data_IF_327726331647
#
_entry.id   IF_327726331647
#
_cell.length_a   1.000
_cell.length_b   1.000
_cell.length_c   1.000
_cell.angle_alpha   90.00
_cell.angle_beta   90.00
_cell.angle_gamma   90.00
#
_symmetry.space_group_name_H-M   'P 1'
#
loop_
_entity.id
_entity.type
_entity.pdbx_description
1 polymer ?
#
# COMPACT_ATOMS: atom_id res chain seq x y z
N UNK A 1 15.12 1.71 -17.32
CA UNK A 1 14.04 2.42 -16.22
C UNK A 1 13.75 1.66 -15.13
N UNK A 2 13.49 2.61 -14.10
CA UNK A 2 13.73 1.64 -12.58
C UNK A 2 11.79 2.19 -12.31
N UNK A 3 11.79 0.84 -11.96
CA UNK A 3 10.07 0.87 -11.40
C UNK A 3 10.03 1.26 -9.85
N UNK A 4 9.05 2.21 -9.26
CA UNK A 4 8.76 2.34 -8.24
C UNK A 4 7.84 1.46 -7.66
N UNK A 5 7.84 0.71 -6.24
CA UNK A 5 6.87 0.20 -5.41
C UNK A 5 5.96 0.79 -5.23
N UNK A 6 5.08 0.78 -4.99
CA UNK A 6 3.88 1.33 -4.56
C UNK A 6 2.99 0.47 -3.68
N UNK A 7 2.44 0.50 -2.58
CA UNK A 7 1.97 0.02 -1.67
C UNK A 7 -0.09 0.68 -2.10
N UNK A 8 -1.14 -0.36 -1.80
CA UNK A 8 -1.79 0.08 -2.38
C UNK A 8 -3.25 -0.22 -1.27
N UNK A 9 -4.14 1.37 -0.42
CA UNK A 9 -4.77 1.11 0.59
C UNK A 9 -6.10 1.94 0.23
N UNK A 10 -6.77 0.94 0.50
CA UNK A 10 -8.31 1.33 0.37
C UNK A 10 -9.39 1.14 1.31
N UNK A 11 -10.75 1.36 1.44
CA UNK A 11 -11.89 1.35 2.13
C UNK A 11 -13.16 1.00 1.41
N UNK A 12 -13.89 0.31 1.68
CA UNK A 12 -15.31 0.53 1.12
C UNK A 12 -16.13 1.27 1.98
N UNK A 13 -16.15 1.62 2.42
CA UNK A 13 -17.19 2.67 3.70
C UNK A 13 -16.30 3.69 4.10
N UNK A 14 -16.82 4.78 4.41
CA UNK A 14 -16.61 5.86 5.51
C UNK A 14 -15.76 5.56 6.67
N UNK A 15 -16.66 4.82 7.41
CA UNK A 15 -16.29 5.02 8.33
C UNK A 15 -14.95 3.75 8.97
N UNK A 16 -14.98 3.25 7.69
CA UNK A 16 -13.45 1.78 7.89
C UNK A 16 -12.50 2.64 7.77
N UNK A 17 -11.47 1.62 8.27
CA UNK A 17 -10.20 2.56 7.97
C UNK A 17 -9.10 1.86 6.41
N UNK A 18 -8.33 3.01 6.31
CA UNK A 18 -7.95 2.44 4.92
C UNK A 18 -7.29 0.85 5.23
N UNK A 19 -7.42 -0.08 4.65
CA UNK A 19 -6.69 -1.38 4.41
C UNK A 19 -5.79 -1.33 3.84
N UNK A 20 -4.64 -2.13 3.67
CA UNK A 20 -3.69 -2.56 2.93
C UNK A 20 -4.17 -3.23 1.94
N UNK A 21 -4.24 -3.58 0.72
CA UNK A 21 -5.21 -4.29 0.24
C UNK A 21 -4.32 -5.25 -1.10
N UNK A 22 -2.69 -4.28 -1.29
CA UNK A 22 -1.92 -5.13 -2.56
C UNK A 22 -0.96 -4.23 -2.28
N UNK A 23 -0.15 -4.55 -3.94
CA UNK A 23 1.12 -3.65 -4.22
C UNK A 23 1.25 -3.62 -5.55
N UNK A 24 1.95 -2.63 -6.20
CA UNK A 24 1.88 -2.62 -7.52
C UNK A 24 3.27 -2.22 -7.66
N UNK A 25 3.93 -2.33 -9.08
CA UNK A 25 5.38 -1.75 -9.67
C UNK A 25 4.73 -0.51 -10.84
N UNK A 26 5.18 0.81 -11.02
CA UNK A 26 5.13 2.04 -11.80
C UNK A 26 6.38 2.73 -12.23
N UNK A 27 6.29 3.08 -13.12
CA UNK A 27 7.60 3.87 -13.29
C UNK A 27 7.57 5.50 -12.72
N UNK A 28 6.09 5.51 -12.27
CA UNK A 28 5.68 7.34 -11.60
C UNK A 28 4.41 6.82 -10.84
N UNK A 29 4.28 8.36 -9.92
CA UNK A 29 2.94 8.56 -9.71
C UNK A 29 1.57 7.97 -10.34
N UNK A 30 1.56 8.88 -11.56
CA UNK A 30 0.74 8.48 -12.15
C UNK A 30 0.14 7.10 -12.52
N UNK A 31 1.40 7.10 -13.59
CA UNK A 31 1.15 5.50 -13.65
C UNK A 31 0.88 4.08 -13.00
N UNK A 32 0.99 4.83 -11.72
CA UNK A 32 0.29 3.89 -10.28
C UNK A 32 -0.58 4.09 -10.38
N UNK A 33 -1.49 5.40 -10.31
CA UNK A 33 -2.46 5.47 -10.36
C UNK A 33 -3.38 4.45 -10.89
N UNK A 34 -2.85 4.92 -11.99
CA UNK A 34 -3.95 3.92 -13.51
C UNK A 34 -3.56 2.59 -13.10
N UNK A 35 -2.71 2.54 -12.74
CA UNK A 35 -2.55 0.93 -12.49
C UNK A 35 -3.40 0.53 -11.66
N UNK A 36 -3.13 0.87 -10.33
CA UNK A 36 -4.24 0.91 -9.08
C UNK A 36 -6.04 0.74 -9.55
N UNK A 37 -6.22 1.51 -9.74
CA UNK A 37 -7.49 1.87 -10.46
C UNK A 37 -7.91 0.99 -11.21
N UNK A 38 -6.95 0.76 -12.41
CA UNK A 38 -7.54 -0.81 -13.51
C UNK A 38 -7.60 -2.30 -12.53
N UNK A 39 -6.21 -2.13 -11.50
CA UNK A 39 -6.25 -3.55 -11.01
C UNK A 39 -7.57 -4.10 -10.47
N UNK A 40 -8.09 -3.06 -9.75
CA UNK A 40 -8.98 -3.18 -8.07
C UNK A 40 -10.15 -2.65 -8.94
N UNK A 41 -10.73 -2.51 -9.80
CA UNK A 41 -12.03 -2.11 -9.96
C UNK A 41 -13.20 -2.60 -9.78
N UNK A 42 -13.01 -3.72 -9.78
CA UNK A 42 -14.07 -4.63 -9.45
C UNK A 42 -15.00 -4.77 -8.23
N UNK A 43 -14.51 -3.63 -7.29
CA UNK A 43 -14.86 -3.40 -6.06
C UNK A 43 -15.16 -2.13 -6.17
N UNK A 44 -16.41 -1.34 -5.49
CA UNK A 44 -17.03 -0.38 -5.23
C UNK A 44 -15.54 0.37 -3.94
N UNK A 45 -14.89 0.82 -4.33
CA UNK A 45 -13.91 1.59 -3.46
C UNK A 45 -14.44 2.91 -3.09
N UNK A 46 -14.86 3.11 -1.46
CA UNK A 46 -14.82 4.73 -1.23
C UNK A 46 -13.98 5.30 -1.89
N UNK A 47 -12.51 4.61 -1.21
CA UNK A 47 -11.58 5.26 -1.18
C UNK A 47 -10.51 4.28 -1.29
N UNK A 48 -9.10 5.15 -2.32
CA UNK A 48 -8.05 4.10 -2.50
C UNK A 48 -6.92 5.16 -2.79
N UNK A 49 -5.60 4.66 -1.89
CA UNK A 49 -4.63 5.81 -2.29
C UNK A 49 -3.46 4.41 -2.46
N UNK A 50 -2.45 5.25 -3.01
CA UNK A 50 -1.14 4.69 -3.04
C UNK A 50 -0.34 5.30 -2.61
N UNK A 51 1.07 4.67 -1.96
CA UNK A 51 1.94 4.96 -1.01
C UNK A 51 3.52 4.81 -1.66
N UNK A 52 4.68 5.73 -1.93
CA UNK A 52 5.69 4.32 -2.34
C UNK A 52 5.83 3.81 -1.01
N UNK A 53 6.52 2.60 -1.44
CA UNK A 53 6.77 1.54 -0.27
C UNK A 53 8.34 2.57 0.50
N UNK A 54 9.08 3.06 0.00
CA UNK A 54 10.10 3.80 0.66
C UNK A 54 9.20 4.67 1.53
N UNK A 55 8.24 5.53 1.36
CA UNK A 55 7.74 6.40 2.53
C UNK A 55 6.97 5.94 3.25
N UNK A 56 6.84 4.57 3.59
CA UNK A 56 6.29 3.52 5.09
C UNK A 56 7.26 2.99 5.47
N UNK A 57 7.62 3.86 6.94
CA UNK A 57 8.79 3.37 7.73
C UNK A 57 8.04 2.24 8.94
N UNK A 58 8.81 1.30 8.90
CA UNK A 58 8.77 0.16 9.32
C UNK A 58 8.45 0.71 10.93
N UNK A 59 7.86 0.12 12.28
CA UNK A 59 8.25 0.42 13.29
C UNK A 59 8.37 -0.64 13.91
N UNK A 60 8.02 -1.95 13.35
CA UNK A 60 7.82 -3.22 14.31
C UNK A 60 8.10 -4.49 12.79
N UNK A 61 8.36 -5.65 12.96
CA UNK A 61 8.09 -6.44 11.99
C UNK A 61 8.64 -7.88 12.91
N UNK A 62 8.09 -8.86 12.78
CA UNK A 62 7.41 -10.23 13.66
C UNK A 62 8.87 -11.22 13.29
N UNK A 63 9.17 -10.61 12.10
CA UNK A 63 10.79 -11.17 11.50
C UNK A 63 11.77 -10.47 11.47
N UNK A 64 11.73 -9.09 11.79
CA UNK A 64 12.55 -8.31 10.93
C UNK A 64 14.12 -7.99 12.67
N UNK A 65 14.47 -6.99 12.30
CA UNK A 65 15.49 -6.57 13.52
C UNK A 65 14.89 -6.81 14.77
N UNK A 66 13.19 -6.15 14.83
CA UNK A 66 12.98 -5.75 16.14
C UNK A 66 11.84 -7.57 16.34
N UNK A 67 12.19 -7.70 15.84
CA UNK A 67 11.59 -9.48 16.31
C UNK A 67 11.84 -9.59 17.76
N UNK A 68 12.53 -10.05 18.38
CA UNK A 68 12.99 -10.20 19.81
C UNK A 68 12.76 -9.79 20.27
N UNK A 69 12.48 -8.26 20.56
CA UNK A 69 13.00 -7.41 21.27
C UNK A 69 11.76 -6.82 21.13
N UNK A 70 11.01 -6.13 20.01
CA UNK A 70 9.94 -6.12 20.13
C UNK A 70 8.94 -6.42 22.06
N UNK A 71 9.38 -7.81 21.59
CA UNK A 71 8.67 -8.38 22.76
C UNK A 71 9.10 -7.61 24.40
N UNK A 72 10.34 -7.61 24.15
CA UNK A 72 11.22 -7.04 25.49
C UNK A 72 11.42 -6.10 25.28
#
# INVERSE_FOLDING_TARGET
>A
MEEIVFDVFARKNRGEPLTHIGYLSAPDREMARVYAWTTYDEENWFEMCIVPRSEIHLVNRTDGPFAGRGAG
#
